data_IF_311882958288
#
_entry.id   IF_311882958288
#
_cell.length_a   1.000
_cell.length_b   1.000
_cell.length_c   1.000
_cell.angle_alpha   90.00
_cell.angle_beta   90.00
_cell.angle_gamma   90.00
#
_symmetry.space_group_name_H-M   'P 1'
#
loop_
_entity.id
_entity.type
_entity.pdbx_description
1 polymer ?
#
# COMPACT_ATOMS: atom_id res chain seq x y z
N UNK A 1 -3.85 -12.27 -13.84
CA UNK A 1 -2.88 -12.40 -14.08
C UNK A 1 -3.00 -11.82 -15.56
N UNK A 2 -2.09 -10.79 -16.14
CA UNK A 2 -2.30 -9.90 -17.03
C UNK A 2 -3.52 -9.12 -17.02
N UNK A 3 -4.65 -9.19 -17.61
CA UNK A 3 -5.80 -8.43 -17.96
C UNK A 3 -7.11 -8.31 -16.84
N UNK A 4 -6.58 -9.54 -16.03
CA UNK A 4 -7.71 -9.64 -14.60
C UNK A 4 -7.21 -9.51 -13.41
N UNK A 5 -7.17 -9.16 -12.70
CA UNK A 5 -7.51 -9.37 -10.83
C UNK A 5 -7.18 -10.51 -10.40
N UNK A 6 -6.53 -11.33 -9.40
CA UNK A 6 -6.31 -12.41 -9.28
C UNK A 6 -5.64 -12.14 -8.07
N UNK A 7 -6.03 -13.48 -7.32
CA UNK A 7 -5.35 -13.55 -5.81
C UNK A 7 -3.90 -13.01 -5.55
N UNK A 8 -3.15 -13.38 -6.67
CA UNK A 8 -1.85 -12.62 -6.62
C UNK A 8 -1.58 -11.17 -6.22
N UNK A 9 -2.74 -10.04 -6.76
CA UNK A 9 -2.86 -8.59 -7.00
C UNK A 9 -2.80 -7.88 -5.72
N UNK A 10 -4.10 -9.14 -4.73
CA UNK A 10 -4.50 -8.94 -3.21
C UNK A 10 -3.40 -9.37 -2.17
N UNK A 11 -2.92 -9.96 -2.49
CA UNK A 11 -1.53 -10.86 -1.61
C UNK A 11 -0.36 -9.54 -1.76
N UNK A 12 -0.26 -9.27 -2.84
CA UNK A 12 0.75 -7.85 -3.32
C UNK A 12 0.44 -6.57 -2.56
N UNK A 13 -0.76 -6.37 -2.69
CA UNK A 13 -1.50 -5.03 -2.12
C UNK A 13 -1.28 -5.09 -0.64
N UNK A 14 -1.45 -6.04 0.26
CA UNK A 14 -1.43 -5.73 1.47
C UNK A 14 0.26 -5.78 1.91
N UNK A 15 1.02 -5.82 0.94
CA UNK A 15 2.78 -5.46 1.28
C UNK A 15 3.14 -3.79 0.75
N UNK A 16 2.03 -3.68 -0.31
CA UNK A 16 2.68 -2.47 -1.05
C UNK A 16 2.12 -1.16 -0.13
N UNK A 17 0.53 -1.35 -0.12
CA UNK A 17 -0.18 -0.25 1.20
C UNK A 17 0.32 0.10 2.53
N UNK A 18 1.42 -1.13 2.76
CA UNK A 18 2.05 -0.62 4.34
C UNK A 18 3.60 -0.11 3.96
N UNK A 19 3.91 -0.24 2.55
CA UNK A 19 5.59 0.19 2.14
C UNK A 19 6.02 1.51 2.78
N UNK A 20 5.48 2.91 2.20
CA UNK A 20 6.09 4.06 2.56
C UNK A 20 5.78 4.32 3.89
N UNK A 21 4.63 4.02 4.21
CA UNK A 21 4.30 4.23 6.02
C UNK A 21 5.10 3.54 7.10
N UNK A 22 5.14 2.49 6.63
CA UNK A 22 6.09 1.81 7.70
C UNK A 22 7.37 0.93 7.02
N UNK A 23 7.45 0.12 5.99
CA UNK A 23 8.86 -0.92 5.77
C UNK A 23 9.86 -0.14 5.41
N UNK A 24 9.63 0.94 4.32
CA UNK A 24 10.66 1.90 3.90
C UNK A 24 11.33 2.78 5.11
N UNK A 25 10.61 3.14 6.34
CA UNK A 25 11.82 3.38 7.43
C UNK A 25 12.37 2.46 8.02
N UNK A 26 10.86 1.96 8.82
CA UNK A 26 11.04 0.71 10.43
C UNK A 26 11.98 -0.21 9.67
N UNK A 27 11.90 -0.82 8.53
CA UNK A 27 12.80 -1.85 7.97
C UNK A 27 14.05 -1.65 7.26
N UNK A 28 13.99 0.15 6.97
CA UNK A 28 14.95 0.39 6.38
C UNK A 28 15.26 -0.20 4.30
N UNK A 29 13.79 -0.21 4.16
CA UNK A 29 13.72 -0.73 2.82
C UNK A 29 13.30 0.26 2.11
N UNK A 30 14.80 1.21 1.84
CA UNK A 30 14.60 2.63 1.77
C UNK A 30 15.60 2.70 0.09
N UNK A 31 15.80 2.28 -0.94
CA UNK A 31 16.02 2.50 -1.96
C UNK A 31 15.21 3.82 -2.87
N UNK A 32 14.10 3.29 -2.53
CA UNK A 32 13.12 4.41 -3.02
C UNK A 32 11.34 4.03 -2.51
N UNK A 33 10.28 5.30 -2.45
CA UNK A 33 9.11 4.80 -2.31
C UNK A 33 8.52 3.61 -3.18
N UNK A 34 7.66 3.21 -2.56
CA UNK A 34 6.53 2.95 -3.65
C UNK A 34 5.76 4.39 -4.48
N UNK A 35 5.77 5.61 -3.76
CA UNK A 35 4.62 6.75 -4.32
C UNK A 35 5.37 6.87 -5.88
N UNK A 36 6.78 6.76 -5.43
CA UNK A 36 8.14 6.92 -6.66
C UNK A 36 8.42 5.88 -7.85
N UNK A 37 7.29 5.19 -7.61
CA UNK A 37 7.12 3.88 -8.97
C UNK A 37 6.44 4.53 -9.43
N UNK A 38 5.92 4.86 -10.64
CA UNK A 38 4.43 5.52 -10.94
C UNK A 38 3.87 4.28 -11.25
N UNK A 39 3.78 3.31 -11.94
CA UNK A 39 3.34 1.68 -11.94
C UNK A 39 2.76 1.31 -11.08
N UNK A 40 3.73 0.81 -9.83
CA UNK A 40 2.99 0.22 -8.43
C UNK A 40 2.26 1.64 -7.55
N UNK A 41 2.81 2.62 -7.69
CA UNK A 41 1.90 3.92 -7.08
C UNK A 41 0.30 4.13 -7.36
N UNK A 42 0.30 3.87 -8.96
CA UNK A 42 -0.63 3.86 -9.64
C UNK A 42 -1.61 2.44 -9.07
N UNK A 43 -0.88 1.72 -9.45
CA UNK A 43 -1.23 0.12 -8.72
C UNK A 43 -2.32 -0.07 -7.73
N UNK A 44 -1.12 0.28 -6.81
CA UNK A 44 -1.88 0.20 -5.61
C UNK A 44 -2.84 1.65 -5.16
N UNK A 45 -2.94 2.46 -5.76
CA UNK A 45 -4.46 3.35 -5.81
C UNK A 45 -5.52 3.02 -6.47
N UNK A 46 -5.03 2.37 -7.37
CA UNK A 46 -6.65 1.39 -8.23
C UNK A 46 -6.71 0.30 -7.22
N UNK A 47 -6.16 -0.24 -6.67
CA UNK A 47 -6.72 -1.57 -5.48
C UNK A 47 -7.44 -0.72 -4.59
N UNK A 48 -6.41 0.51 -4.34
CA UNK A 48 -7.76 1.06 -3.01
C UNK A 48 -9.02 1.38 -3.31
N UNK A 49 -8.84 2.10 -4.46
CA UNK A 49 -10.44 2.65 -5.02
C UNK A 49 -11.30 1.32 -5.17
N UNK A 50 -11.50 0.38 -5.25
CA UNK A 50 -12.34 -1.17 -5.42
C UNK A 50 -13.04 -0.69 -4.45
N UNK A 51 -14.54 -1.00 -4.63
CA UNK A 51 -15.68 -1.04 -3.81
C UNK A 51 -14.95 -2.24 -2.75
N UNK A 52 -15.08 -1.40 -1.30
CA UNK A 52 -14.97 -2.30 0.12
C UNK A 52 -13.25 -2.39 0.52
N UNK A 53 -12.44 -1.83 -0.27
CA UNK A 53 -10.64 -1.90 -0.33
C UNK A 53 -10.39 -1.60 1.11
N UNK A 54 -10.65 0.09 0.98
CA UNK A 54 -10.57 1.16 1.51
C UNK A 54 -10.84 1.25 3.20
N UNK A 55 -12.22 0.59 3.41
CA UNK A 55 -12.56 0.08 4.32
C UNK A 55 -11.84 -0.63 4.98
N UNK A 56 -11.10 -1.86 4.68
CA UNK A 56 -10.16 -2.94 5.10
C UNK A 56 -9.07 -1.83 5.52
N UNK A 57 -8.30 -0.85 5.24
CA UNK A 57 -7.56 -0.25 5.76
C UNK A 57 -7.26 1.14 6.73
N UNK A 58 -6.20 0.93 7.68
CA UNK A 58 -5.96 1.38 8.71
C UNK A 58 -5.21 1.51 9.15
N UNK A 59 -4.78 3.21 8.53
CA UNK A 59 -3.08 3.56 8.25
C UNK A 59 -3.03 3.76 10.08
N UNK A 60 -3.12 4.10 11.06
CA UNK A 60 -3.28 4.77 12.05
C UNK A 60 -2.50 3.55 12.95
N UNK A 61 -3.73 2.31 12.99
CA UNK A 61 -3.67 0.85 13.50
C UNK A 61 -2.46 0.04 12.86
N UNK A 62 -2.17 0.54 11.33
CA UNK A 62 -0.93 -0.08 10.74
C UNK A 62 0.44 0.72 11.42
N UNK A 63 0.68 2.09 11.91
CA UNK A 63 1.71 2.63 11.98
C UNK A 63 2.07 2.35 13.52
N UNK A 64 0.46 2.09 14.39
CA UNK A 64 1.03 1.89 15.89
C UNK A 64 1.71 0.28 16.56
N UNK A 65 0.92 -0.34 15.56
CA UNK A 65 1.23 -1.84 15.67
C UNK A 65 2.98 -1.72 15.25
N UNK A 66 2.99 -1.56 14.35
CA UNK A 66 4.64 -1.59 14.02
C UNK A 66 5.99 -0.81 14.64
N UNK A 67 5.58 0.39 14.74
CA UNK A 67 6.58 1.44 15.53
C UNK A 67 6.28 1.49 17.19
N UNK A 68 5.14 0.62 17.99
CA UNK A 68 5.21 0.47 19.05
C UNK A 68 5.07 -0.83 19.77
N UNK A 69 5.20 -2.05 18.77
CA UNK A 69 5.41 -2.93 18.94
C UNK A 69 6.37 -3.96 19.14
N UNK A 70 7.61 -3.62 17.84
CA UNK A 70 8.89 -3.85 17.84
C UNK A 70 9.84 -2.38 18.69
N UNK A 71 10.03 -3.21 19.57
CA UNK A 71 10.79 -2.35 20.30
C UNK A 71 12.40 -2.75 20.43
N UNK A 72 12.95 -4.24 20.23
CA UNK A 72 13.71 -4.33 18.95
C UNK A 72 14.11 -3.45 18.40
N UNK A 73 13.38 -2.94 17.46
CA UNK A 73 13.80 -2.08 16.15
C UNK A 73 13.39 -0.36 16.53
N UNK A 74 12.13 -0.27 17.66
CA UNK A 74 12.02 0.87 17.22
C UNK A 74 11.97 1.27 19.58
N UNK A 75 13.31 1.25 20.14
CA UNK A 75 13.00 1.68 21.68
C UNK A 75 11.88 2.62 22.06
N UNK A 76 12.01 3.78 21.36
CA UNK A 76 12.13 4.89 21.76
C UNK A 76 10.27 4.75 21.61
N UNK A 77 9.57 3.80 20.70
CA UNK A 77 7.89 3.10 20.49
C UNK A 77 7.80 4.98 19.69
N UNK A 78 8.53 5.74 19.31
CA UNK A 78 7.76 6.86 18.52
C UNK A 78 7.06 6.70 17.51
N UNK A 79 6.10 6.90 17.20
CA UNK A 79 5.26 6.95 15.93
C UNK A 79 5.25 7.68 14.97
N UNK A 80 6.34 7.68 13.69
CA UNK A 80 6.10 8.97 12.50
C UNK A 80 4.78 9.44 12.12
N UNK A 81 4.57 10.77 11.96
CA UNK A 81 3.53 11.50 11.40
C UNK A 81 3.73 11.04 10.28
N UNK A 82 4.30 11.55 9.36
CA UNK A 82 4.23 11.05 8.57
C UNK A 82 4.77 9.83 7.61
N UNK A 83 4.57 9.47 6.17
CA UNK A 83 4.41 10.58 5.45
C UNK A 83 2.90 10.88 4.92
N UNK A 84 2.71 11.70 4.12
CA UNK A 84 1.10 12.07 3.73
C UNK A 84 1.22 11.69 2.99
N UNK A 85 -0.08 10.68 2.61
CA UNK A 85 -0.78 9.42 1.88
C UNK A 85 -1.76 10.00 1.62
N UNK A 86 -2.33 9.89 0.37
CA UNK A 86 -3.74 10.09 -0.34
C UNK A 86 -3.90 8.75 -1.68
N UNK A 87 -4.51 7.79 -1.22
CA UNK A 87 -4.59 6.60 -2.16
C UNK A 87 -6.08 7.22 -3.29
N UNK A 88 -6.46 8.45 -2.58
CA UNK A 88 -7.37 8.77 -3.59
C UNK A 88 -7.39 9.58 -4.72
N UNK A 89 -5.99 9.89 -4.95
CA UNK A 89 -5.72 10.33 -6.03
C UNK A 89 -6.07 9.57 -7.34
N UNK A 90 -6.42 10.09 -8.68
CA UNK A 90 -6.56 9.52 -9.87
C UNK A 90 -4.75 8.68 -9.93
N UNK A 91 -4.95 7.30 -10.51
CA UNK A 91 -4.10 6.40 -10.95
C UNK A 91 -3.83 6.21 -12.77
N UNK A 92 -4.79 6.66 -13.52
CA UNK A 92 -4.29 6.88 -14.27
C UNK A 92 -4.05 4.84 -15.27
N UNK A 93 -4.49 4.39 -14.66
CA UNK A 93 -4.58 2.82 -14.64
C UNK A 93 -5.62 2.27 -15.79
N UNK A 94 -7.00 3.04 -16.06
CA UNK A 94 -7.37 3.36 -17.69
C UNK A 94 -7.33 3.28 -18.71
N UNK A 95 -5.77 3.32 -19.06
CA UNK A 95 -4.76 3.08 -20.43
C UNK A 95 -4.45 2.00 -20.33
N UNK A 96 -4.87 0.97 -19.33
CA UNK A 96 -4.30 -0.23 -19.66
C UNK A 96 -5.42 -1.48 -19.97
N UNK A 97 -5.48 -2.40 -20.69
CA UNK A 97 -6.71 -3.41 -21.59
C UNK A 97 -6.98 -4.17 -19.67
N UNK A 98 -7.28 -3.51 -18.41
CA UNK A 98 -7.40 -4.17 -17.45
C UNK A 98 -9.40 -4.83 -17.93
N UNK A 99 -9.39 -6.01 -17.75
CA UNK A 99 -10.84 -6.27 -17.53
C UNK A 99 -11.57 -6.37 -15.85
N UNK A 100 -10.84 -6.06 -15.17
CA UNK A 100 -11.56 -6.55 -13.69
C UNK A 100 -11.68 -7.56 -13.11
N UNK A 101 -12.71 -8.13 -11.89
CA UNK A 101 -12.70 -9.58 -11.69
C UNK A 101 -13.48 -10.44 -12.97
N UNK A 102 -12.53 -11.48 -12.76
CA UNK A 102 -13.48 -12.68 -14.06
C UNK A 102 -14.12 -13.66 -13.42
N UNK A 103 -15.79 -12.90 -14.09
CA UNK A 103 -16.64 -14.12 -13.60
C UNK A 103 -16.91 -15.43 -13.95
N UNK A 104 -17.12 -16.03 -13.47
CA UNK A 104 -17.21 -17.53 -13.83
C UNK A 104 -17.99 -17.69 -15.11
#
# INVERSE_FOLDING_TARGET
>A
MGEWLTEADIRLFTTLIRFDAVYYGHFKCNFKRIEDYPNLSNYVRELYQWPGIAETVNMDHIKRHYYYSHDTINPTRIVPAGPLLDFQRPHDRERLPGKGVRRK
#
